data_IF_331914036995
#
_entry.id   IF_331914036995
#
_cell.length_a   1.000
_cell.length_b   1.000
_cell.length_c   1.000
_cell.angle_alpha   90.00
_cell.angle_beta   90.00
_cell.angle_gamma   90.00
#
_symmetry.space_group_name_H-M   'P 1'
#
loop_
_entity.id
_entity.type
_entity.pdbx_description
1 polymer ?
#
# COMPACT_ATOMS: atom_id res chain seq x y z
N UNK A 1 -16.24 -8.16 5.35
CA UNK A 1 -16.78 -7.85 4.19
C UNK A 1 -15.39 -6.45 4.32
N UNK A 2 -14.53 -6.33 3.41
CA UNK A 2 -13.65 -5.59 2.59
C UNK A 2 -14.54 -3.83 2.03
N UNK A 3 -14.22 -3.46 2.69
CA UNK A 3 -14.62 -1.72 1.98
C UNK A 3 -13.23 -1.27 1.42
N UNK A 4 -13.59 -0.07 0.38
CA UNK A 4 -12.19 0.75 -0.13
C UNK A 4 -12.87 2.00 -0.34
N UNK A 5 -12.11 2.90 0.03
CA UNK A 5 -11.71 4.05 -0.16
C UNK A 5 -10.82 4.90 -0.71
N UNK A 6 -11.13 5.79 -1.72
CA UNK A 6 -10.03 6.88 -1.92
C UNK A 6 -9.78 8.16 -1.39
N UNK A 7 -8.43 8.18 -0.75
CA UNK A 7 -7.91 9.38 -0.08
C UNK A 7 -7.21 10.24 -1.36
N UNK A 8 -7.52 10.88 -1.86
CA UNK A 8 -6.93 12.22 -3.02
C UNK A 8 -5.46 12.66 -2.10
N UNK A 9 -4.45 12.62 -3.20
CA UNK A 9 -3.01 13.45 -2.92
C UNK A 9 -2.54 13.89 -4.14
N UNK A 10 -2.07 14.84 -4.05
CA UNK A 10 -0.62 15.61 -4.78
C UNK A 10 -2.48 16.33 -5.66
N UNK A 11 -2.26 16.19 -7.34
CA UNK A 11 -3.01 17.07 -8.02
C UNK A 11 -4.05 16.16 -8.54
N UNK A 12 -4.15 14.66 -8.61
CA UNK A 12 -4.56 13.57 -9.11
C UNK A 12 -4.42 12.33 -8.99
N UNK A 13 -3.57 12.04 -7.82
CA UNK A 13 -3.41 11.13 -7.31
C UNK A 13 -4.42 10.27 -6.27
N UNK A 14 -4.62 9.15 -5.94
CA UNK A 14 -5.54 8.45 -5.40
C UNK A 14 -4.87 7.04 -4.81
N UNK A 15 -4.47 7.56 -3.47
CA UNK A 15 -4.18 6.57 -2.39
C UNK A 15 -5.29 5.51 -1.79
N UNK A 16 -5.15 4.04 -1.98
CA UNK A 16 -6.86 3.76 -1.82
C UNK A 16 -6.07 2.99 -0.57
N UNK A 17 -7.33 3.17 -0.12
CA UNK A 17 -7.45 2.34 1.43
C UNK A 17 -8.45 0.91 1.69
N UNK A 18 -8.20 -0.24 2.17
CA UNK A 18 -8.47 -1.10 2.00
C UNK A 18 -9.18 -1.36 3.45
N UNK A 19 -9.86 -1.46 3.99
CA UNK A 19 -10.43 -1.59 5.09
C UNK A 19 -11.33 -2.98 5.65
N UNK A 20 -11.49 -3.71 7.22
CA UNK A 20 -12.09 -4.48 6.90
C UNK A 20 -13.23 -3.85 8.59
N UNK A 21 -14.03 -4.73 8.59
CA UNK A 21 -14.79 -5.02 10.06
C UNK A 21 -14.56 -4.31 11.04
N UNK A 22 -12.45 -5.04 11.69
CA UNK A 22 -12.19 -4.37 12.71
C UNK A 22 -11.38 -3.52 12.81
N UNK A 23 -11.57 -2.07 11.93
CA UNK A 23 -11.05 -1.69 11.96
C UNK A 23 -9.49 -1.16 12.01
N UNK A 24 -9.24 -2.78 11.06
CA UNK A 24 -7.87 -2.86 10.49
C UNK A 24 -7.61 -2.55 8.88
N UNK A 25 -6.46 -2.14 8.40
CA UNK A 25 -6.47 -1.47 7.21
C UNK A 25 -5.03 -1.26 6.71
N UNK A 26 -4.77 -1.32 5.18
CA UNK A 26 -4.04 -1.36 3.94
C UNK A 26 -4.36 -0.16 3.37
N UNK A 27 -3.04 0.20 2.87
CA UNK A 27 -3.29 1.82 1.56
C UNK A 27 -2.32 1.11 0.62
N UNK A 28 -2.98 1.64 -0.33
CA UNK A 28 -2.23 1.48 -1.92
C UNK A 28 -1.31 2.64 -2.13
N UNK A 29 -0.14 2.54 -2.88
CA UNK A 29 0.65 3.78 -3.24
C UNK A 29 0.76 5.02 -2.94
N UNK A 30 0.90 5.26 -1.27
CA UNK A 30 0.94 5.89 -0.44
C UNK A 30 2.02 7.26 -0.85
N UNK A 31 1.98 7.70 -1.56
CA UNK A 31 3.15 8.83 -2.07
C UNK A 31 3.34 9.69 -1.12
N UNK A 32 2.43 10.32 -0.49
CA UNK A 32 1.84 10.97 0.78
C UNK A 32 1.62 10.49 2.07
N UNK A 33 1.85 10.40 2.97
CA UNK A 33 2.16 10.23 4.03
C UNK A 33 0.59 10.70 5.36
N UNK A 34 1.16 12.54 4.76
CA UNK A 34 0.06 13.04 5.17
C UNK A 34 -1.41 12.90 5.34
N UNK A 35 -2.05 12.81 4.12
CA UNK A 35 -3.96 12.10 4.01
C UNK A 35 -3.83 10.72 4.45
N UNK A 36 -2.57 10.32 4.64
CA UNK A 36 -3.20 8.66 4.96
C UNK A 36 -3.25 9.58 7.01
N UNK A 37 -2.56 9.33 7.63
CA UNK A 37 -2.12 9.90 8.69
C UNK A 37 -3.58 10.42 8.58
N UNK A 38 -4.32 11.39 8.52
CA UNK A 38 -5.14 12.27 8.69
C UNK A 38 -6.36 11.16 9.21
N UNK A 39 -6.26 10.30 7.61
CA UNK A 39 -7.59 9.51 7.74
C UNK A 39 -7.52 8.44 8.75
N UNK A 40 -6.58 8.01 9.03
CA UNK A 40 -6.71 6.83 9.80
C UNK A 40 -6.61 7.62 11.41
N UNK A 41 -6.43 8.49 11.48
CA UNK A 41 -6.76 9.15 12.90
C UNK A 41 -8.33 9.61 13.29
N UNK A 42 -8.52 10.33 12.07
CA UNK A 42 -10.18 10.66 11.86
C UNK A 42 -11.03 9.34 12.43
N UNK A 43 -10.80 8.39 11.59
CA UNK A 43 -11.80 6.90 11.69
C UNK A 43 -11.49 5.97 12.55
N UNK A 44 -10.16 6.34 13.39
CA UNK A 44 -9.63 5.49 14.37
C UNK A 44 -9.23 3.96 14.13
N UNK A 45 -8.65 3.95 12.81
CA UNK A 45 -8.13 3.02 11.74
C UNK A 45 -6.66 2.50 12.24
N UNK A 46 -6.15 1.50 12.26
CA UNK A 46 -5.21 0.64 12.52
C UNK A 46 -4.48 0.24 11.16
N UNK A 47 -3.25 0.44 10.97
CA UNK A 47 -2.68 0.40 9.69
C UNK A 47 -2.16 -0.52 9.96
N UNK A 48 -1.80 -1.76 8.87
CA UNK A 48 -1.09 -3.34 8.70
C UNK A 48 -0.77 -3.46 7.82
N UNK A 49 -0.79 -3.11 6.96
CA UNK A 49 0.07 -3.41 5.12
C UNK A 49 -0.17 -1.86 4.41
N UNK A 50 1.12 -1.78 3.74
CA UNK A 50 1.37 -0.42 2.82
C UNK A 50 1.67 -1.51 1.35
N UNK A 51 1.08 -1.43 0.77
CA UNK A 51 1.22 -2.49 -0.63
C UNK A 51 1.52 -1.28 -1.80
N UNK A 52 2.67 -1.59 -2.69
CA UNK A 52 2.70 -0.72 -3.12
C UNK A 52 3.04 -1.58 -4.86
N UNK A 53 2.67 -0.56 -5.74
CA UNK A 53 2.63 -1.25 -7.12
C UNK A 53 3.94 -1.16 -8.14
N UNK A 54 4.69 0.12 -7.88
CA UNK A 54 5.71 0.31 -8.34
C UNK A 54 6.84 1.46 -7.40
N UNK A 55 7.92 2.14 -8.31
CA UNK A 55 8.77 2.83 -7.39
C UNK A 55 8.83 3.67 -7.30
N UNK A 56 8.05 4.39 -8.07
CA UNK A 56 8.07 5.95 -8.62
C UNK A 56 7.26 6.65 -7.43
N UNK A 57 7.84 7.94 -7.06
CA UNK A 57 7.98 8.71 -5.63
C UNK A 57 6.59 8.96 -5.51
N UNK A 58 5.75 9.34 -6.41
CA UNK A 58 4.31 9.62 -6.35
C UNK A 58 3.74 8.69 -5.77
N UNK A 59 4.07 7.55 -5.67
CA UNK A 59 3.65 6.04 -5.44
C UNK A 59 4.10 5.52 -3.97
N UNK A 60 5.46 6.21 -3.54
CA UNK A 60 6.38 5.47 -2.44
C UNK A 60 6.86 6.76 -1.65
N UNK A 61 6.61 8.01 -1.70
CA UNK A 61 7.46 8.78 -1.01
C UNK A 61 7.19 8.82 0.38
N UNK A 62 5.16 8.40 0.73
CA UNK A 62 5.02 8.73 1.95
C UNK A 62 5.51 7.38 2.96
N UNK A 63 6.24 6.31 2.20
CA UNK A 63 6.07 4.95 3.09
C UNK A 63 6.91 5.23 4.12
N UNK A 64 8.31 5.90 3.75
CA UNK A 64 9.40 5.95 5.29
C UNK A 64 9.00 6.87 6.54
N UNK A 65 7.95 7.90 6.28
CA UNK A 65 6.99 8.75 7.30
C UNK A 65 6.01 7.92 7.87
N UNK A 66 5.25 6.82 7.29
CA UNK A 66 4.45 5.99 7.78
C UNK A 66 4.96 4.98 8.26
N UNK A 67 6.05 4.28 8.07
CA UNK A 67 6.67 3.27 8.37
C UNK A 67 7.31 3.48 10.00
N UNK A 68 7.66 4.88 10.38
CA UNK A 68 8.18 5.85 11.36
C UNK A 68 7.17 5.72 12.11
N UNK A 69 5.72 5.97 11.52
CA UNK A 69 4.27 6.02 12.35
C UNK A 69 4.68 4.87 12.82
N UNK A 70 4.09 3.83 11.98
CA UNK A 70 3.44 2.02 12.46
C UNK A 70 5.15 1.19 12.66
N UNK A 71 5.59 1.54 12.97
CA UNK A 71 6.78 0.31 13.24
C UNK A 71 6.47 -1.12 12.72
N UNK A 72 5.30 -1.53 12.98
CA UNK A 72 5.02 -2.76 12.99
C UNK A 72 4.35 -2.98 11.33
N UNK A 73 4.25 -1.87 10.40
CA UNK A 73 3.34 -2.31 9.14
C UNK A 73 4.17 -3.17 8.24
N UNK A 74 3.30 -3.56 7.25
CA UNK A 74 4.01 -4.43 6.85
C UNK A 74 4.16 -3.75 5.52
N UNK A 75 5.37 -3.62 4.37
CA UNK A 75 5.29 -3.11 3.40
C UNK A 75 5.59 -4.16 2.27
N UNK A 76 4.45 -3.94 1.62
CA UNK A 76 4.44 -5.53 0.45
C UNK A 76 4.38 -4.58 -1.09
N UNK A 77 5.83 -5.38 -2.00
CA UNK A 77 5.71 -4.35 -2.89
C UNK A 77 6.22 -5.62 -3.84
N UNK A 78 6.83 -4.73 -5.04
CA UNK A 78 7.28 -5.82 -6.04
C UNK A 78 8.88 -6.41 -5.99
N UNK A 79 9.66 -7.22 -5.96
CA UNK A 79 10.64 -7.67 -5.64
C UNK A 79 11.83 -7.25 -6.89
N UNK A 80 11.38 -6.78 -7.53
CA UNK A 80 12.30 -6.58 -8.67
C UNK A 80 12.20 -4.71 -9.36
N UNK A 81 11.91 -4.45 -7.78
CA UNK A 81 12.07 -2.97 -8.12
C UNK A 81 12.73 -1.95 -6.64
N UNK A 82 13.48 -1.03 -6.96
CA UNK A 82 14.00 -0.46 -5.89
C UNK A 82 12.85 0.28 -4.78
N UNK A 83 12.73 -0.56 -3.74
CA UNK A 83 11.61 -0.09 -2.72
C UNK A 83 12.37 -0.20 -1.10
N UNK A 84 13.30 0.59 -0.90
CA UNK A 84 13.63 0.62 0.31
C UNK A 84 13.19 0.72 1.61
N UNK A 85 11.82 0.88 1.86
CA UNK A 85 11.38 -0.02 2.72
C UNK A 85 10.61 -1.17 2.97
N UNK A 86 10.53 -2.21 1.72
CA UNK A 86 10.24 -3.41 1.11
C UNK A 86 10.35 -4.12 2.53
N UNK A 87 9.33 -4.49 3.09
CA UNK A 87 9.54 -5.96 3.77
C UNK A 87 8.96 -7.69 3.40
N UNK A 88 8.11 -7.67 2.79
CA UNK A 88 7.69 -8.38 2.08
C UNK A 88 7.59 -8.49 0.23
N UNK A 89 8.70 -8.58 -0.40
CA UNK A 89 9.15 -8.82 -1.77
C UNK A 89 7.96 -9.89 -2.18
N UNK A 90 7.26 -9.27 -3.38
CA UNK A 90 6.33 -10.06 -4.52
C UNK A 90 6.89 -10.28 -5.69
N UNK A 91 6.07 -11.20 -6.51
CA UNK A 91 6.44 -11.70 -7.57
C UNK A 91 5.36 -12.29 -8.53
N UNK A 92 5.18 -12.44 -9.76
CA UNK A 92 3.50 -12.74 -10.64
C UNK A 92 3.46 -14.13 -9.99
N UNK A 93 2.35 -14.56 -9.36
CA UNK A 93 2.01 -15.29 -9.35
C UNK A 93 1.32 -15.81 -7.98
N UNK A 94 2.27 -14.91 -6.48
CA UNK A 94 2.06 -15.21 -5.71
C UNK A 94 0.37 -14.59 -4.74
N UNK A 95 0.38 -14.76 -4.23
CA UNK A 95 -0.56 -14.48 -3.00
C UNK A 95 -0.51 -13.81 -1.90
N UNK A 96 -1.41 -12.75 -1.88
CA UNK A 96 -1.44 -11.92 -0.48
C UNK A 96 -2.66 -12.37 0.02
N UNK A 97 -2.10 -12.87 1.66
CA UNK A 97 -3.30 -12.72 2.21
C UNK A 97 -3.46 -11.52 2.87
N UNK A 98 -4.72 -11.24 2.92
CA UNK A 98 -5.14 -9.94 3.70
C UNK A 98 -6.23 -9.62 4.80
N UNK A 99 -6.13 -9.40 5.70
CA UNK A 99 -7.73 -9.59 6.03
C UNK A 99 -8.99 -10.69 5.94
N UNK A 100 -8.19 -11.59 5.61
CA UNK A 100 -9.23 -13.23 5.63
C UNK A 100 -9.51 -13.16 4.08
N UNK A 101 -8.79 -12.58 3.36
CA UNK A 101 -9.30 -12.33 1.55
C UNK A 101 -8.04 -12.69 1.36
N UNK A 102 -7.79 -13.20 -0.54
CA UNK A 102 -6.83 -13.69 -0.65
C UNK A 102 -6.63 -12.60 -2.17
N UNK A 103 -5.25 -11.97 -2.25
CA UNK A 103 -4.95 -11.03 -3.42
C UNK A 103 -4.03 -11.68 -4.15
N UNK A 104 -4.45 -11.60 -5.54
CA UNK A 104 -3.61 -12.62 -6.62
C UNK A 104 -2.32 -11.78 -7.09
N UNK A 105 -1.37 -11.56 -7.36
CA UNK A 105 0.00 -10.80 -7.36
C UNK A 105 0.38 -10.96 -8.96
N UNK A 106 -0.31 -10.45 -9.64
CA UNK A 106 0.00 -10.21 -11.10
C UNK A 106 0.97 -9.50 -11.69
N UNK A 107 2.03 -9.91 -12.34
CA UNK A 107 2.89 -8.99 -13.17
C UNK A 107 2.37 -7.99 -14.44
N UNK A 108 2.35 -6.88 -14.07
CA UNK A 108 2.54 -6.09 -15.43
C UNK A 108 3.54 -5.02 -15.68
N UNK A 109 4.55 -6.11 -16.44
CA UNK A 109 5.27 -5.13 -17.24
C UNK A 109 5.12 -3.85 -17.93
N UNK A 110 5.34 -2.71 -17.86
CA UNK A 110 5.41 -1.29 -18.77
C UNK A 110 5.53 -0.18 -18.31
N UNK A 111 4.76 0.61 -17.81
CA UNK A 111 4.96 1.76 -16.89
C UNK A 111 6.56 1.33 -16.19
N UNK A 112 6.67 0.91 -15.22
CA UNK A 112 8.00 0.10 -15.13
C UNK A 112 8.37 -1.22 -15.17
N UNK A 113 9.50 -1.76 -14.98
CA UNK A 113 9.77 -3.23 -15.73
C UNK A 113 9.01 -4.31 -14.36
N UNK A 114 9.33 -3.94 -13.49
CA UNK A 114 8.66 -4.68 -12.19
C UNK A 114 7.24 -4.25 -11.44
N UNK A 115 6.70 -3.83 -12.46
CA UNK A 115 5.67 -3.59 -12.00
C UNK A 115 4.62 -4.54 -11.51
N UNK A 116 3.49 -4.41 -10.59
CA UNK A 116 2.62 -5.24 -9.99
C UNK A 116 1.45 -4.52 -9.80
N UNK A 117 0.41 -5.89 -9.74
CA UNK A 117 -1.27 -5.61 -9.06
C UNK A 117 -1.53 -6.66 -8.34
N UNK A 118 -2.50 -5.93 -7.54
CA UNK A 118 -3.15 -6.90 -6.40
C UNK A 118 -4.68 -7.31 -6.42
#
# INVERSE_FOLDING_TARGET
>A
MLEIKSIPAFNDNYIWLIQNSDKRCAVVDPGDAQPVLDYLQANELTLEAILVTHHHNDHIGGVPDLVRAFPHVTVVGPKAEPIPTLTTPMEEGDKLELFGEIFLVLGLPGHTLGHIGY
#
